data_IF_533039087604
#
_entry.id   IF_533039087604
#
_cell.length_a   1.000
_cell.length_b   1.000
_cell.length_c   1.000
_cell.angle_alpha   90.00
_cell.angle_beta   90.00
_cell.angle_gamma   90.00
#
_symmetry.space_group_name_H-M   'P 1'
#
loop_
_entity.id
_entity.type
_entity.pdbx_description
1 polymer ?
#
# COMPACT_ATOMS: atom_id res chain seq x y z
N UNK A 1 -16.41 2.33 -9.86
CA UNK A 1 -15.67 1.14 -10.10
C UNK A 1 -14.34 1.37 -11.34
N UNK A 2 -14.62 1.38 -12.34
CA UNK A 2 -13.35 1.31 -13.03
C UNK A 2 -11.93 2.27 -12.91
N UNK A 3 -12.47 3.90 -12.74
CA UNK A 3 -11.64 4.90 -12.58
C UNK A 3 -11.12 4.54 -11.24
N UNK A 4 -11.88 3.99 -9.85
CA UNK A 4 -11.33 3.97 -8.67
C UNK A 4 -10.22 2.85 -8.65
N UNK A 5 -10.68 1.91 -9.32
CA UNK A 5 -9.98 0.45 -9.23
C UNK A 5 -8.76 1.34 -9.82
N UNK A 6 -8.50 1.95 -11.01
CA UNK A 6 -7.32 2.58 -11.71
C UNK A 6 -6.77 3.41 -10.40
N UNK A 7 -7.07 4.46 -10.27
CA UNK A 7 -6.50 4.72 -9.03
C UNK A 7 -6.14 4.07 -7.99
N UNK A 8 -6.44 3.40 -7.24
CA UNK A 8 -5.70 2.34 -6.31
C UNK A 8 -5.32 1.59 -7.02
N UNK A 9 -4.64 1.05 -8.20
CA UNK A 9 -3.75 0.38 -9.29
C UNK A 9 -2.97 1.39 -9.52
N UNK A 10 -2.88 2.54 -9.29
CA UNK A 10 -1.88 3.67 -9.94
C UNK A 10 -1.06 4.11 -8.51
N UNK A 11 -2.12 4.02 -7.41
CA UNK A 11 -0.84 4.57 -6.20
C UNK A 11 -0.09 3.11 -5.38
N UNK A 12 -0.82 1.89 -5.71
CA UNK A 12 0.17 0.84 -5.32
C UNK A 12 1.27 0.61 -6.09
N UNK A 13 1.65 1.01 -7.72
CA UNK A 13 2.26 1.07 -8.37
C UNK A 13 3.30 2.04 -7.85
N UNK A 14 3.03 3.00 -7.47
CA UNK A 14 4.00 4.61 -7.38
C UNK A 14 4.08 3.76 -5.91
N UNK A 15 3.80 3.28 -5.03
CA UNK A 15 4.16 3.11 -3.63
C UNK A 15 5.10 2.02 -3.75
N UNK A 16 4.86 0.66 -4.44
CA UNK A 16 5.68 -0.08 -5.31
C UNK A 16 7.17 0.43 -5.45
N UNK A 17 7.18 1.67 -6.49
CA UNK A 17 8.32 1.90 -6.95
C UNK A 17 9.48 2.93 -6.22
N UNK A 18 8.22 3.59 -5.09
CA UNK A 18 8.86 4.27 -4.09
C UNK A 18 9.64 3.42 -2.98
N UNK A 19 9.25 2.22 -3.02
CA UNK A 19 9.73 0.77 -2.00
C UNK A 19 11.25 0.34 -2.64
N UNK A 20 10.77 0.23 -3.82
CA UNK A 20 12.42 -0.38 -4.70
C UNK A 20 13.42 0.59 -5.06
N UNK A 21 13.25 1.85 -4.68
CA UNK A 21 14.33 2.72 -4.52
C UNK A 21 14.54 3.27 -3.61
N UNK A 22 14.28 2.37 -2.45
CA UNK A 22 14.88 2.76 -0.70
C UNK A 22 16.02 1.98 -0.66
N UNK A 23 16.86 2.53 -0.54
CA UNK A 23 18.39 1.89 0.72
C UNK A 23 18.33 1.98 2.19
N UNK A 24 17.35 0.59 2.29
CA UNK A 24 16.97 0.42 3.79
C UNK A 24 18.00 0.72 5.05
N UNK A 25 19.27 0.69 4.35
CA UNK A 25 20.53 1.09 5.54
C UNK A 25 20.94 2.80 5.62
N UNK A 26 20.68 3.52 4.46
CA UNK A 26 20.71 4.66 4.44
C UNK A 26 19.60 5.63 4.19
N UNK A 27 19.14 5.35 3.58
CA UNK A 27 17.43 6.21 3.07
C UNK A 27 16.80 6.31 4.48
N UNK A 28 16.74 4.95 5.52
CA UNK A 28 16.02 4.82 6.67
C UNK A 28 16.26 5.83 7.58
N UNK A 29 17.49 6.41 8.21
CA UNK A 29 18.02 7.09 8.90
C UNK A 29 17.84 8.59 8.19
N UNK A 30 17.32 9.38 7.20
CA UNK A 30 16.81 10.53 6.56
C UNK A 30 15.59 10.53 6.85
N UNK A 31 15.17 11.70 7.33
CA UNK A 31 13.51 12.43 7.95
C UNK A 31 12.73 12.50 6.64
N UNK A 32 13.08 12.88 5.94
CA UNK A 32 12.81 13.57 4.44
C UNK A 32 12.17 12.29 3.88
N UNK A 33 12.71 10.76 4.23
CA UNK A 33 12.10 9.75 3.63
C UNK A 33 11.31 9.16 4.24
N UNK A 34 11.49 9.24 5.76
CA UNK A 34 10.66 8.64 6.61
C UNK A 34 9.12 9.55 6.26
N UNK A 35 9.53 10.58 6.21
CA UNK A 35 8.17 11.36 5.68
C UNK A 35 7.58 11.05 4.41
N UNK A 36 8.30 11.08 3.59
CA UNK A 36 7.76 10.65 2.64
C UNK A 36 7.40 9.51 2.49
N UNK A 37 7.63 8.39 2.89
CA UNK A 37 7.05 7.07 2.57
C UNK A 37 5.95 6.86 3.92
N UNK A 38 5.97 7.46 5.10
CA UNK A 38 4.14 7.80 5.51
C UNK A 38 3.09 8.63 4.91
N UNK A 39 3.85 9.70 3.73
CA UNK A 39 2.79 10.41 3.40
C UNK A 39 2.38 9.26 1.66
N UNK A 40 3.23 8.86 1.23
CA UNK A 40 2.79 7.45 0.49
C UNK A 40 1.60 6.31 1.11
N UNK A 41 2.16 5.84 2.46
CA UNK A 41 1.47 5.12 2.69
C UNK A 41 0.05 5.04 3.21
N UNK A 42 -0.22 6.68 3.67
CA UNK A 42 -1.47 7.09 3.66
C UNK A 42 -2.74 7.69 2.88
N UNK A 43 -1.96 7.91 1.39
CA UNK A 43 -2.51 8.08 0.29
C UNK A 43 -3.13 6.96 -0.27
N UNK A 44 -1.94 5.59 -0.35
CA UNK A 44 -2.70 4.22 -0.93
C UNK A 44 -4.04 3.77 -0.14
N UNK A 45 -3.46 4.13 1.70
CA UNK A 45 -4.25 3.55 2.74
C UNK A 45 -5.88 4.00 2.00
N UNK A 46 -5.91 5.53 2.12
CA UNK A 46 -6.69 6.59 1.83
C UNK A 46 -7.63 5.83 0.52
N UNK A 47 -7.31 5.92 -0.60
CA UNK A 47 -7.88 5.48 -1.78
C UNK A 47 -8.01 4.29 -1.55
N UNK A 48 -7.36 3.15 -0.84
CA UNK A 48 -7.79 1.61 -0.92
C UNK A 48 -9.08 1.80 -0.50
N UNK A 49 -8.81 2.37 1.08
CA UNK A 49 -10.06 2.26 2.03
C UNK A 49 -11.65 2.71 1.15
N UNK A 50 -11.35 3.86 0.47
CA UNK A 50 -12.35 4.42 -0.26
C UNK A 50 -12.68 3.52 -1.10
N UNK A 51 -11.68 2.93 -1.92
CA UNK A 51 -12.18 1.60 -3.33
C UNK A 51 -12.47 0.87 -2.63
N UNK A 52 -12.39 -0.17 -1.71
CA UNK A 52 -13.08 -1.29 -1.07
C UNK A 52 -14.29 -1.58 -1.11
N UNK A 53 -14.88 -0.10 -0.64
CA UNK A 53 -16.56 -0.17 -0.85
C UNK A 53 -17.56 -0.87 -2.09
N UNK A 54 -16.23 -0.70 -3.61
CA UNK A 54 -16.53 -0.95 -4.36
C UNK A 54 -16.16 -2.29 -5.40
N UNK A 55 -15.35 -2.86 -4.03
CA UNK A 55 -14.67 -4.22 -4.58
C UNK A 55 -14.89 -5.41 -3.59
N UNK A 56 -14.97 -5.04 -2.41
CA UNK A 56 -14.88 -6.06 -1.17
C UNK A 56 -15.71 -7.12 -1.27
N UNK A 57 -16.79 -7.44 -2.32
CA UNK A 57 -17.59 -8.14 -2.66
C UNK A 57 -17.26 -9.61 -3.91
N UNK A 58 -15.84 -9.11 -4.65
CA UNK A 58 -15.43 -9.91 -5.61
C UNK A 58 -13.81 -9.92 -5.09
N UNK A 59 -12.99 -9.60 -3.75
CA UNK A 59 -12.00 -9.49 -3.08
C UNK A 59 -11.89 -10.01 -1.77
N UNK A 60 -11.06 -11.64 -1.59
CA UNK A 60 -11.55 -12.05 -0.71
C UNK A 60 -9.65 -11.87 0.38
N UNK A 61 -8.85 -10.97 -0.42
CA UNK A 61 -7.87 -10.76 0.64
C UNK A 61 -7.81 -9.27 1.17
N UNK A 62 -8.71 -8.49 0.02
CA UNK A 62 -8.59 -6.80 0.52
C UNK A 62 -8.37 -6.62 1.54
N UNK A 63 -9.33 -7.02 2.65
CA UNK A 63 -9.48 -6.76 4.13
C UNK A 63 -8.25 -7.23 4.84
N UNK A 64 -7.86 -8.33 4.59
CA UNK A 64 -6.13 -8.32 5.25
C UNK A 64 -5.11 -7.77 4.64
N UNK A 65 -4.98 -7.28 3.31
CA UNK A 65 -4.20 -6.32 2.71
C UNK A 65 -4.47 -5.07 3.19
N UNK A 66 -5.65 -4.71 3.73
CA UNK A 66 -5.87 -3.25 3.61
C UNK A 66 -5.36 -3.20 6.03
N UNK A 67 -5.57 -4.08 6.00
CA UNK A 67 -5.23 -4.55 7.68
C UNK A 67 -3.92 -4.18 7.88
N UNK A 68 -2.90 -5.19 7.00
CA UNK A 68 -1.25 -4.69 7.02
C UNK A 68 -0.93 -3.39 6.39
N UNK A 69 -1.31 -3.05 5.52
CA UNK A 69 -1.32 -1.24 5.27
C UNK A 69 -1.31 -1.03 6.24
N UNK A 70 -2.82 -1.09 7.30
CA UNK A 70 -3.10 0.30 8.12
C UNK A 70 -2.21 -0.32 9.13
N UNK A 71 -1.60 -1.32 9.59
CA UNK A 71 -0.52 -1.81 10.45
C UNK A 71 0.53 -1.01 10.27
N UNK A 72 1.22 -0.89 8.39
CA UNK A 72 2.35 -0.49 8.57
C UNK A 72 2.30 1.00 8.72
N UNK A 73 1.36 1.73 8.33
CA UNK A 73 0.77 2.91 8.70
C UNK A 73 0.89 3.37 10.51
N UNK A 74 0.65 2.62 11.01
CA UNK A 74 0.99 2.96 12.19
C UNK A 74 2.14 3.15 12.80
N UNK A 75 2.73 2.06 12.73
CA UNK A 75 4.41 2.09 12.48
C UNK A 75 5.05 3.57 12.22
N UNK A 76 5.11 3.55 11.22
CA UNK A 76 5.25 5.13 10.06
C UNK A 76 5.30 6.28 10.99
N UNK A 77 3.47 6.14 11.41
CA UNK A 77 3.72 7.82 12.23
C UNK A 77 4.66 7.56 13.46
N UNK A 78 4.71 6.78 14.10
CA UNK A 78 5.31 6.50 15.23
C UNK A 78 6.90 6.42 15.15
N UNK A 79 7.25 6.06 13.78
CA UNK A 79 8.66 6.77 13.30
C UNK A 79 9.14 8.32 12.59
N UNK A 80 7.76 8.38 12.41
CA UNK A 80 7.76 10.02 12.20
C UNK A 80 8.48 10.55 13.40
N UNK A 81 7.26 10.84 14.29
CA UNK A 81 7.11 11.56 15.28
C UNK A 81 8.52 11.14 16.80
N UNK A 82 9.29 9.90 15.80
CA UNK A 82 10.35 9.92 17.04
C UNK A 82 11.83 10.36 15.77
N UNK A 83 11.54 10.33 14.31
CA UNK A 83 12.23 10.68 13.49
C UNK A 83 13.52 9.45 13.38
N UNK A 84 13.01 8.33 13.37
CA UNK A 84 14.06 7.26 13.04
C UNK A 84 13.00 5.93 12.75
N UNK A 85 13.35 4.91 12.37
CA UNK A 85 12.70 3.80 12.12
C UNK A 85 13.13 2.81 12.80
N UNK A 86 12.79 2.49 13.49
CA UNK A 86 12.87 0.79 14.58
C UNK A 86 12.93 -0.07 13.72
N UNK A 87 13.76 -1.46 14.34
CA UNK A 87 13.94 -2.97 13.14
C UNK A 87 12.42 -3.14 12.62
N UNK A 88 11.59 -3.08 13.82
CA UNK A 88 10.35 -4.04 13.31
C UNK A 88 9.84 -3.21 12.57
N UNK A 89 9.70 -1.96 12.71
CA UNK A 89 9.16 -1.25 10.76
C UNK A 89 9.75 -1.39 9.89
N UNK A 90 10.78 -1.46 10.00
CA UNK A 90 11.79 -1.58 8.39
C UNK A 90 11.28 -3.15 8.14
N UNK A 91 11.35 -4.20 9.30
CA UNK A 91 10.88 -5.66 8.65
C UNK A 91 9.51 -5.92 7.96
N UNK A 92 8.42 -4.60 8.64
CA UNK A 92 6.90 -4.92 8.28
C UNK A 92 7.07 -3.70 7.15
N UNK A 93 8.22 -2.96 6.61
CA UNK A 93 8.20 -2.39 5.23
C UNK A 93 8.37 -3.26 4.22
N UNK A 94 9.77 -4.06 4.27
CA UNK A 94 10.49 -5.22 3.44
C UNK A 94 8.81 -6.12 3.16
N UNK A 95 8.49 -6.97 4.08
CA UNK A 95 7.43 -7.74 3.73
C UNK A 95 6.15 -7.29 3.52
N UNK A 96 5.82 -6.14 3.46
CA UNK A 96 4.76 -4.89 2.57
C UNK A 96 4.98 -4.95 1.28
N UNK A 97 6.38 -4.83 1.01
CA UNK A 97 7.16 -4.73 -0.39
C UNK A 97 6.63 -5.75 -0.51
N UNK A 98 6.83 -6.87 -0.82
CA UNK A 98 6.52 -8.11 -1.16
C UNK A 98 4.43 -8.44 -1.42
N UNK A 99 4.19 -8.00 -0.31
CA UNK A 99 2.28 -8.09 -0.95
C UNK A 99 2.42 -7.14 -2.05
N UNK A 100 2.90 -5.85 -2.46
CA UNK A 100 2.29 -4.93 -3.42
C UNK A 100 2.25 -5.80 -4.70
N UNK A 101 2.74 -6.71 -5.23
CA UNK A 101 2.86 -7.42 -6.81
C UNK A 101 1.14 -8.06 -6.57
N UNK A 102 0.95 -8.97 -5.50
CA UNK A 102 -0.15 -9.48 -4.97
C UNK A 102 -1.36 -8.95 -5.06
N UNK A 103 -1.04 -7.64 -4.31
CA UNK A 103 -2.39 -6.63 -4.20
C UNK A 103 -2.83 -5.93 -5.72
N UNK A 104 -1.83 -5.63 -6.60
CA UNK A 104 -1.89 -5.06 -7.82
C UNK A 104 -2.67 -6.23 -8.67
N UNK A 105 -1.84 -7.61 -8.85
CA UNK A 105 -2.72 -8.91 -9.55
C UNK A 105 -4.06 -9.29 -8.89
N UNK A 106 -4.50 -9.12 -7.93
CA UNK A 106 -5.95 -8.91 -7.36
C UNK A 106 -6.94 -7.80 -8.24
N UNK A 107 -6.36 -6.41 -7.76
CA UNK A 107 -7.14 -5.80 -8.42
C UNK A 107 -7.30 -5.45 -9.96
N UNK A 108 -6.24 -6.39 -10.70
CA UNK A 108 -6.37 -6.77 -12.14
C UNK A 108 -7.39 -7.62 -12.12
N UNK A 109 -7.49 -8.94 -11.51
CA UNK A 109 -8.54 -10.14 -11.76
C UNK A 109 -10.08 -9.77 -11.20
N UNK A 110 -10.33 -8.73 -10.10
CA UNK A 110 -11.29 -7.86 -9.86
C UNK A 110 -11.78 -7.57 -11.61
N UNK A 111 -10.75 -6.42 -11.48
CA UNK A 111 -11.18 -5.43 -13.05
C UNK A 111 -11.97 -6.63 -14.01
N UNK A 112 -11.01 -7.45 -14.05
CA UNK A 112 -11.59 -8.25 -15.14
C UNK A 112 -12.65 -9.24 -14.86
N UNK A 113 -12.88 -9.46 -13.93
CA UNK A 113 -13.91 -10.11 -13.38
C UNK A 113 -15.17 -9.50 -13.71
N UNK A 114 -15.15 -8.05 -13.45
CA UNK A 114 -16.26 -6.83 -13.21
C UNK A 114 -16.84 -7.02 -15.02
N UNK A 115 -15.73 -6.47 -15.67
CA UNK A 115 -15.81 -6.72 -16.94
C UNK A 115 -16.71 -7.58 -17.82
N UNK A 116 -16.33 -8.80 -17.58
CA UNK A 116 -17.45 -10.16 -17.57
C UNK A 116 -18.66 -9.86 -17.06
N UNK A 117 -19.05 -9.64 -15.92
CA UNK A 117 -20.24 -9.65 -15.70
C UNK A 117 -21.18 -8.67 -16.47
N UNK A 118 -20.62 -7.75 -16.57
CA UNK A 118 -21.13 -6.51 -17.83
C UNK A 118 -21.56 -6.49 -19.12
N UNK A 119 -20.84 -7.73 -19.48
CA UNK A 119 -21.53 -8.86 -20.61
C UNK A 119 -22.61 -9.68 -20.70
#
# INVERSE_FOLDING_TARGET
MQEKLQEIHECFMELGILLSGIDLEEDLNNKLMIDKIEFALKQTYKLYAEGLCEIEYVCEKCESNKNQLFKLLKMFKSCCEHKKIDPVSSVALVEFAYIIPQVLSELKSTYIQNLKVQR
#
